data_IF_865387462782
#
_entry.id   IF_865387462782
#
_cell.length_a   1.000
_cell.length_b   1.000
_cell.length_c   1.000
_cell.angle_alpha   90.00
_cell.angle_beta   90.00
_cell.angle_gamma   90.00
#
_symmetry.space_group_name_H-M   'P 1'
#
loop_
_entity.id
_entity.type
_entity.pdbx_description
1 polymer ?
#
# COMPACT_ATOMS: atom_id res chain seq x y z
N UNK A 1 25.37 24.63 23.49
CA UNK A 1 24.83 23.09 23.75
C UNK A 1 25.53 22.81 22.83
N UNK A 2 26.97 22.03 23.09
CA UNK A 2 28.45 21.41 22.08
C UNK A 2 27.54 20.66 20.88
N UNK A 3 28.01 20.76 19.92
CA UNK A 3 28.46 19.70 19.08
C UNK A 3 27.85 18.71 18.60
N UNK A 4 28.07 17.78 19.77
CA UNK A 4 28.21 16.23 20.19
C UNK A 4 26.61 15.56 20.49
N UNK A 5 26.06 16.72 21.77
CA UNK A 5 24.71 16.72 22.15
C UNK A 5 23.66 16.72 21.28
N UNK A 6 23.72 17.70 20.25
CA UNK A 6 23.10 17.49 18.62
C UNK A 6 23.10 16.17 17.70
N UNK A 7 24.15 16.32 17.99
CA UNK A 7 24.66 15.15 16.70
C UNK A 7 23.91 13.54 17.43
N UNK A 8 24.45 13.61 19.15
CA UNK A 8 23.88 12.52 20.08
C UNK A 8 22.38 12.41 19.85
N UNK A 9 21.29 13.41 20.23
CA UNK A 9 20.34 13.58 19.82
C UNK A 9 19.81 13.55 18.46
N UNK A 10 20.12 13.55 17.40
CA UNK A 10 20.06 13.23 15.95
C UNK A 10 19.87 11.68 15.57
N UNK A 11 20.73 11.04 16.43
CA UNK A 11 21.34 9.62 16.11
C UNK A 11 20.24 8.92 16.80
N UNK A 12 19.83 9.59 18.49
CA UNK A 12 18.72 8.89 19.19
C UNK A 12 17.46 8.88 18.44
N UNK A 13 17.11 10.58 17.92
CA UNK A 13 15.70 10.75 17.45
C UNK A 13 15.71 9.68 16.34
N UNK A 14 17.26 9.51 14.96
CA UNK A 14 16.80 8.77 14.09
C UNK A 14 16.31 6.93 14.60
N UNK A 15 16.98 6.64 15.04
CA UNK A 15 17.05 5.01 15.87
C UNK A 15 15.78 5.29 16.24
N UNK A 16 15.00 6.36 17.07
CA UNK A 16 13.17 5.85 17.45
C UNK A 16 12.55 6.10 16.39
N UNK A 17 12.62 6.30 15.16
CA UNK A 17 11.72 5.98 13.91
C UNK A 17 12.07 4.92 13.26
N UNK A 18 12.96 3.75 13.57
CA UNK A 18 13.55 3.22 12.87
C UNK A 18 12.20 1.94 13.07
N UNK A 19 11.98 1.66 14.62
CA UNK A 19 11.15 1.00 14.73
C UNK A 19 9.10 1.06 13.86
N UNK A 20 9.03 2.60 14.23
CA UNK A 20 7.53 2.38 13.94
C UNK A 20 7.46 2.62 12.19
N UNK A 21 9.06 2.78 11.30
CA UNK A 21 8.85 2.27 9.94
C UNK A 21 8.93 1.11 9.51
N UNK A 22 9.76 0.46 10.12
CA UNK A 22 9.19 -1.03 10.32
C UNK A 22 7.82 -1.96 10.47
N UNK A 23 7.56 -1.58 11.67
CA UNK A 23 5.84 -1.51 12.03
C UNK A 23 5.12 -1.46 10.89
N UNK A 24 5.31 -0.22 10.22
CA UNK A 24 5.10 0.49 9.05
C UNK A 24 4.82 -0.84 7.54
N UNK A 25 5.95 -1.06 7.53
CA UNK A 25 6.50 -2.10 6.66
C UNK A 25 5.86 -2.96 6.85
N UNK A 26 5.63 -3.56 7.92
CA UNK A 26 5.47 -4.87 8.71
C UNK A 26 3.36 -5.11 8.18
N UNK A 27 2.65 -3.66 8.57
CA UNK A 27 1.55 -3.65 8.46
C UNK A 27 0.81 -3.59 6.78
N UNK A 28 1.84 -3.02 6.07
CA UNK A 28 1.67 -2.76 4.76
C UNK A 28 1.70 -4.00 4.03
N UNK A 29 2.90 -4.65 4.19
CA UNK A 29 3.40 -6.11 3.36
C UNK A 29 2.08 -7.13 4.36
N UNK A 30 0.97 -7.21 5.22
CA UNK A 30 0.25 -7.92 5.65
C UNK A 30 -1.04 -7.29 4.99
N UNK A 31 -1.06 -6.17 4.80
CA UNK A 31 -2.50 -5.52 4.06
C UNK A 31 -1.75 -5.93 2.30
N UNK A 32 -0.84 -5.65 2.00
CA UNK A 32 -0.74 -6.12 0.40
C UNK A 32 -1.46 -7.82 0.29
N UNK A 33 -1.28 -8.96 1.13
CA UNK A 33 -1.43 -9.97 0.90
C UNK A 33 -2.94 -10.28 1.20
N UNK A 34 -3.64 -9.48 2.43
CA UNK A 34 -4.90 -8.87 2.46
C UNK A 34 -5.63 -8.79 1.91
N UNK A 35 -5.16 -7.84 0.88
CA UNK A 35 -5.65 -6.90 -0.64
C UNK A 35 -5.80 -7.93 -1.87
N UNK A 36 -4.74 -8.23 -1.70
CA UNK A 36 -4.76 -9.69 -2.63
C UNK A 36 -5.44 -10.79 -2.62
N UNK A 37 -5.61 -11.44 -1.22
CA UNK A 37 -6.63 -12.46 -1.25
C UNK A 37 -7.97 -11.95 -1.59
N UNK A 38 -8.47 -10.44 -1.36
CA UNK A 38 -9.77 -9.91 -1.68
C UNK A 38 -9.66 -9.94 -2.74
N UNK A 39 -9.22 -9.15 -3.40
CA UNK A 39 -8.77 -9.40 -5.13
C UNK A 39 -9.04 -10.77 -5.81
N UNK A 40 -8.65 -11.80 -5.31
CA UNK A 40 -8.53 -13.27 -5.57
C UNK A 40 -9.76 -13.51 -5.69
N UNK A 41 -10.21 -13.48 -4.39
CA UNK A 41 -12.53 -13.85 -4.53
C UNK A 41 -12.97 -13.02 -4.81
N UNK A 42 -12.95 -11.68 -5.12
CA UNK A 42 -13.69 -10.87 -6.03
C UNK A 42 -13.50 -11.12 -7.14
N UNK A 43 -12.15 -12.10 -8.37
CA UNK A 43 -12.03 -12.31 -9.61
C UNK A 43 -12.59 -13.84 -9.91
N UNK A 44 -12.84 -14.35 -8.38
CA UNK A 44 -13.27 -15.36 -8.25
C UNK A 44 -14.59 -15.85 -8.45
N UNK A 45 -15.40 -14.86 -7.49
CA UNK A 45 -16.93 -14.45 -7.68
C UNK A 45 -17.11 -13.75 -9.30
N UNK A 46 -16.66 -12.97 -9.77
CA UNK A 46 -16.62 -12.68 -11.35
C UNK A 46 -16.92 -13.57 -12.08
N UNK A 47 -16.04 -14.46 -12.17
CA UNK A 47 -16.08 -15.79 -12.99
C UNK A 47 -17.37 -16.36 -12.79
N UNK A 48 -18.21 -16.58 -11.72
CA UNK A 48 -19.03 -17.33 -11.58
C UNK A 48 -20.47 -16.61 -11.45
N UNK A 49 -20.35 -15.30 -11.51
CA UNK A 49 -21.47 -14.79 -11.15
C UNK A 49 -21.63 -13.08 -12.29
N UNK A 50 -22.95 -13.19 -13.04
CA UNK A 50 -23.06 -11.85 -13.69
C UNK A 50 -23.27 -10.67 -12.82
N UNK A 51 -22.95 -9.29 -13.98
CA UNK A 51 -22.65 -8.11 -13.75
C UNK A 51 -24.67 -7.53 -12.53
N UNK A 52 -24.93 -7.97 -13.06
CA UNK A 52 -26.57 -8.12 -12.43
C UNK A 52 -26.65 -8.22 -10.90
N UNK A 53 -25.81 -8.94 -10.54
CA UNK A 53 -26.29 -9.85 -9.13
C UNK A 53 -25.10 -8.88 -8.30
N UNK A 54 -24.45 -8.17 -8.10
CA UNK A 54 -24.21 -7.16 -7.87
C UNK A 54 -22.82 -8.04 -6.73
N UNK A 55 -22.70 -9.45 -7.08
CA UNK A 55 -21.39 -10.11 -6.48
C UNK A 55 -20.44 -9.91 -6.70
N UNK A 56 -19.38 -9.30 -6.27
CA UNK A 56 -17.80 -9.41 -6.40
C UNK A 56 -17.95 -7.80 -7.44
N UNK A 57 -18.69 -7.07 -7.54
CA UNK A 57 -18.51 -6.36 -8.28
C UNK A 57 -18.80 -5.11 -7.44
N UNK A 58 -17.98 -4.26 -6.79
CA UNK A 58 -17.59 -3.81 -5.59
C UNK A 58 -17.97 -1.81 -5.79
N UNK A 59 -18.65 -1.52 -7.26
CA UNK A 59 -18.93 -0.10 -7.72
C UNK A 59 -20.75 -0.63 -7.86
N UNK A 60 -20.97 -1.16 -8.40
CA UNK A 60 -22.68 -2.17 -8.49
C UNK A 60 -23.31 -2.04 -7.28
N UNK A 61 -22.14 -2.84 -6.36
CA UNK A 61 -22.86 -3.18 -4.78
C UNK A 61 -23.06 -1.94 -4.40
N UNK A 62 -21.92 -0.83 -4.53
CA UNK A 62 -22.24 0.52 -3.82
C UNK A 62 -23.69 1.55 -4.54
N UNK A 63 -23.56 1.34 -5.01
CA UNK A 63 -24.45 2.20 -6.45
C UNK A 63 -26.06 1.80 -6.28
N UNK A 64 -25.81 0.46 -5.40
CA UNK A 64 -27.07 -0.15 -5.59
C UNK A 64 -27.79 0.35 -4.20
N UNK A 65 -27.11 0.47 -3.21
CA UNK A 65 -26.74 1.06 -1.72
C UNK A 65 -27.11 2.42 -1.51
N UNK A 66 -25.97 3.10 -2.27
CA UNK A 66 -26.40 4.83 -1.91
C UNK A 66 -27.50 5.12 -2.81
N UNK A 67 -28.23 4.25 -3.73
CA UNK A 67 -29.31 5.35 -4.79
C UNK A 67 -29.02 6.90 -5.68
N UNK A 68 -27.62 6.57 -6.45
CA UNK A 68 -27.04 7.65 -6.52
C UNK A 68 -27.45 8.05 -7.50
N UNK A 69 -28.06 9.56 -8.02
CA UNK A 69 -28.90 9.86 -8.70
C UNK A 69 -27.58 10.50 -9.87
N UNK A 70 -26.43 11.01 -9.48
CA UNK A 70 -25.77 12.21 -10.50
C UNK A 70 -24.27 11.24 -10.99
N UNK A 71 -24.16 11.08 -12.32
CA UNK A 71 -22.58 9.47 -12.91
C UNK A 71 -21.75 10.76 -12.18
N UNK A 72 -21.33 11.82 -12.20
CA UNK A 72 -20.37 12.26 -11.30
C UNK A 72 -19.95 11.63 -9.92
N UNK A 73 -21.06 11.17 -9.32
CA UNK A 73 -20.64 10.74 -8.09
C UNK A 73 -20.24 9.43 -7.92
N UNK A 74 -20.39 8.47 -8.90
CA UNK A 74 -19.98 6.85 -9.48
C UNK A 74 -18.41 7.15 -9.79
N UNK A 75 -18.41 8.17 -10.36
CA UNK A 75 -16.86 8.64 -10.08
C UNK A 75 -15.98 8.60 -9.11
N UNK A 76 -16.31 9.53 -8.48
CA UNK A 76 -15.82 9.62 -7.22
C UNK A 76 -16.16 8.86 -6.63
N UNK A 77 -17.05 7.69 -6.57
CA UNK A 77 -16.81 6.44 -5.28
C UNK A 77 -15.69 5.44 -6.11
N UNK A 78 -15.58 5.30 -7.71
CA UNK A 78 -14.83 4.28 -8.17
C UNK A 78 -13.48 4.62 -7.49
N UNK A 79 -12.67 6.18 -7.90
CA UNK A 79 -11.51 6.62 -7.27
C UNK A 79 -11.03 6.49 -5.70
N UNK A 80 -12.45 6.81 -4.70
CA UNK A 80 -12.38 6.38 -3.51
C UNK A 80 -12.00 5.08 -3.01
N UNK A 81 -12.48 3.64 -3.92
CA UNK A 81 -12.28 2.48 -3.62
C UNK A 81 -11.06 2.21 -4.05
N UNK A 82 -9.93 3.05 -5.04
CA UNK A 82 -8.28 2.52 -5.10
C UNK A 82 -7.68 3.24 -4.70
N UNK A 83 -8.35 4.01 -3.37
CA UNK A 83 -7.51 5.49 -3.25
C UNK A 83 -6.13 4.42 -1.82
N UNK A 84 -6.81 3.75 -0.91
CA UNK A 84 -6.08 3.14 -0.29
C UNK A 84 -5.28 2.47 -0.62
N UNK A 85 -5.53 1.23 -1.96
CA UNK A 85 -4.50 0.84 -2.47
C UNK A 85 -3.35 1.33 -3.17
N UNK A 86 -3.89 2.61 -3.74
CA UNK A 86 -2.87 3.64 -4.35
C UNK A 86 -1.87 4.41 -3.43
N UNK A 87 -2.36 4.37 -2.51
CA UNK A 87 -1.57 5.16 -1.43
C UNK A 87 -0.44 4.18 -0.77
N UNK A 88 -1.13 2.67 -0.14
CA UNK A 88 -0.04 1.64 0.18
C UNK A 88 1.22 1.51 -0.96
N UNK A 89 0.72 1.30 -2.20
CA UNK A 89 1.61 1.20 -3.46
C UNK A 89 2.60 2.47 -3.82
N UNK A 90 2.24 3.50 -3.07
CA UNK A 90 3.79 4.94 -3.21
C UNK A 90 4.23 4.69 -2.07
N UNK A 91 3.62 4.42 -0.38
CA UNK A 91 4.53 4.94 0.84
C UNK A 91 5.16 3.51 0.98
N UNK A 92 4.82 2.57 0.40
CA UNK A 92 6.16 1.26 1.25
C UNK A 92 7.54 1.64 0.37
N UNK A 93 7.15 1.69 -1.14
CA UNK A 93 8.60 2.19 -1.32
C UNK A 93 9.52 3.17 -0.46
N UNK A 94 8.72 4.15 -0.32
CA UNK A 94 9.31 5.11 0.26
C UNK A 94 10.07 4.93 2.06
N UNK A 95 9.09 4.63 3.00
CA UNK A 95 9.35 4.12 3.81
C UNK A 95 10.37 2.65 3.96
N UNK A 96 10.33 1.69 2.98
CA UNK A 96 11.93 1.19 2.44
C UNK A 96 13.09 1.76 2.36
N UNK A 97 12.97 2.97 1.83
CA UNK A 97 13.73 3.84 1.20
C UNK A 97 14.57 4.73 2.79
N UNK A 98 13.24 4.94 3.61
CA UNK A 98 13.66 5.15 5.43
C UNK A 98 14.53 4.53 5.88
N UNK A 99 13.94 3.39 6.04
CA UNK A 99 14.55 2.09 6.63
C UNK A 99 15.80 1.53 6.72
N UNK A 100 16.25 2.24 5.41
CA UNK A 100 17.87 1.63 4.88
C UNK A 100 18.55 3.29 5.30
N UNK A 101 18.46 4.36 5.36
CA UNK A 101 18.90 5.78 5.76
C UNK A 101 18.97 5.81 6.99
N UNK A 102 18.01 5.45 7.98
CA UNK A 102 18.00 5.59 9.46
C UNK A 102 19.07 4.89 10.11
N UNK A 103 19.36 3.12 9.27
CA UNK A 103 20.61 2.56 10.52
C UNK A 103 22.03 2.73 9.74
N UNK A 104 22.22 3.71 9.05
CA UNK A 104 23.72 4.14 8.41
C UNK A 104 24.20 4.34 9.09
N UNK A 105 24.04 5.74 10.12
CA UNK A 105 24.87 6.22 10.91
C UNK A 105 25.20 5.43 11.81
N UNK A 106 24.61 4.88 12.31
CA UNK A 106 25.29 3.26 13.71
C UNK A 106 26.25 1.93 12.70
N UNK A 107 25.95 1.87 11.48
CA UNK A 107 26.75 1.12 11.14
C UNK A 107 28.36 2.23 10.14
N UNK A 108 28.11 3.39 9.91
CA UNK A 108 28.91 3.78 9.96
C UNK A 108 29.90 3.99 11.26
N UNK A 109 29.49 4.36 12.05
CA UNK A 109 30.01 4.44 13.36
C UNK A 109 30.99 3.07 13.82
N UNK A 110 29.78 1.80 13.68
CA UNK A 110 30.60 0.67 14.18
C UNK A 110 31.39 0.45 13.08
N UNK A 111 31.83 0.83 12.04
CA UNK A 111 32.97 0.12 10.95
C UNK A 111 34.11 1.00 11.27
N UNK A 112 34.06 2.36 11.85
CA UNK A 112 35.37 2.70 12.44
C UNK A 112 35.76 2.57 13.32
N UNK A 113 34.92 1.61 14.60
CA UNK A 113 35.35 0.67 15.53
C UNK A 113 35.81 -0.49 15.23
N UNK A 114 35.97 -0.86 13.72
CA UNK A 114 36.20 -2.14 13.48
C UNK A 114 35.59 -3.51 13.87
N UNK A 115 34.13 -2.91 14.40
CA UNK A 115 33.24 -3.92 14.73
C UNK A 115 32.39 -4.19 13.46
N UNK A 116 32.39 -5.09 12.44
CA UNK A 116 32.05 -5.99 11.47
C UNK A 116 31.14 -6.09 10.94
N UNK A 117 30.72 -7.40 12.88
CA UNK A 117 29.64 -8.05 13.08
C UNK A 117 28.27 -7.07 12.68
N UNK A 118 28.42 -6.18 13.90
CA UNK A 118 27.21 -4.68 13.86
C UNK A 118 26.78 -4.22 12.61
N UNK A 119 28.07 -4.45 11.93
CA UNK A 119 27.94 -3.51 10.57
C UNK A 119 26.87 -4.33 9.53
N UNK A 120 26.99 -5.57 9.84
CA UNK A 120 26.83 -7.08 8.95
C UNK A 120 25.07 -6.81 9.41
N UNK A 121 24.87 -6.98 11.02
CA UNK A 121 23.32 -6.84 11.22
C UNK A 121 22.45 -6.00 11.07
N UNK A 122 22.72 -4.63 10.85
CA UNK A 122 22.78 -3.27 10.73
C UNK A 122 21.90 -3.37 9.07
N UNK A 123 22.62 -4.13 8.43
CA UNK A 123 22.53 -4.45 7.20
C UNK A 123 21.27 -5.17 6.51
N UNK A 124 21.36 -6.27 7.44
CA UNK A 124 20.21 -7.22 7.14
C UNK A 124 19.32 -6.84 7.32
N UNK A 125 18.84 -5.74 8.88
CA UNK A 125 17.49 -5.89 9.30
C UNK A 125 17.23 -4.59 7.74
N UNK A 126 18.07 -3.77 7.39
CA UNK A 126 17.86 -2.85 6.55
C UNK A 126 17.38 -3.36 5.39
N UNK A 127 17.84 -4.21 4.67
CA UNK A 127 17.63 -4.81 3.41
C UNK A 127 16.21 -5.80 3.48
N UNK A 128 16.33 -6.53 4.66
CA UNK A 128 15.08 -7.16 4.67
C UNK A 128 13.71 -6.23 4.81
N UNK A 129 13.68 -5.48 5.35
CA UNK A 129 13.02 -4.66 5.52
C UNK A 129 12.53 -3.36 3.99
N UNK A 130 13.49 -3.31 3.03
CA UNK A 130 13.49 -2.90 1.22
C UNK A 130 12.81 -4.25 1.12
N UNK A 131 13.17 -5.45 0.82
CA UNK A 131 12.26 -6.68 0.27
C UNK A 131 11.08 -6.24 0.61
N UNK A 132 10.87 -6.07 1.94
CA UNK A 132 8.92 -6.66 2.37
C UNK A 132 8.48 -5.28 2.13
N UNK A 133 8.91 -3.84 1.62
CA UNK A 133 8.31 -2.76 0.96
C UNK A 133 7.86 -3.09 -0.18
N UNK A 134 9.23 -3.54 -1.11
CA UNK A 134 9.29 -3.24 -2.49
C UNK A 134 8.01 -4.72 -2.68
N UNK A 135 7.80 -5.81 -1.97
CA UNK A 135 7.30 -6.94 -2.28
C UNK A 135 5.55 -6.62 -2.01
N UNK A 136 5.38 -5.86 -0.59
CA UNK A 136 4.16 -4.98 -0.59
C UNK A 136 3.71 -4.31 -1.57
N UNK A 137 4.92 -3.62 -1.92
CA UNK A 137 4.73 -2.13 -3.11
C UNK A 137 3.72 -3.27 -4.11
N UNK A 138 4.61 -3.88 -5.14
CA UNK A 138 4.36 -4.64 -6.34
C UNK A 138 3.27 -5.20 -6.18
N UNK A 139 2.53 -6.07 -5.22
CA UNK A 139 1.16 -6.66 -5.11
C UNK A 139 0.03 -5.62 -5.15
N UNK A 140 0.29 -4.54 -4.31
CA UNK A 140 -0.99 -3.33 -4.54
C UNK A 140 -0.72 -2.92 -5.50
N UNK A 141 0.24 -2.33 -6.30
CA UNK A 141 0.37 -1.93 -7.83
C UNK A 141 -0.16 -2.72 -8.41
N UNK A 142 -0.35 -4.05 -8.75
CA UNK A 142 -0.94 -5.11 -9.81
C UNK A 142 -2.46 -5.02 -9.20
N UNK A 143 -3.02 -5.17 -7.85
CA UNK A 143 -4.03 -5.24 -7.76
C UNK A 143 -4.53 -3.98 -7.95
N UNK A 144 -4.22 -2.98 -8.03
CA UNK A 144 -4.82 -1.55 -8.54
C UNK A 144 -5.27 -0.75 -9.77
N UNK A 145 -4.01 -2.01 -10.64
CA UNK A 145 -4.39 -1.88 -12.16
C UNK A 145 -5.71 -2.53 -12.65
N UNK A 146 -5.74 -3.83 -11.90
CA UNK A 146 -6.66 -4.54 -12.40
C UNK A 146 -7.91 -4.70 -12.39
N UNK A 147 -8.07 -3.64 -10.40
CA UNK A 147 -9.31 -3.17 -10.01
C UNK A 147 -9.96 -1.94 -10.95
N UNK A 148 -8.94 -1.28 -11.61
CA UNK A 148 -9.25 -0.02 -12.33
C UNK A 148 -9.49 -0.30 -13.20
N UNK A 149 -9.40 -1.46 -14.06
CA UNK A 149 -9.82 -1.88 -15.55
C UNK A 149 -11.46 -2.01 -15.22
N UNK A 150 -11.82 -2.99 -13.68
CA UNK A 150 -12.72 -3.54 -13.51
C UNK A 150 -13.56 -2.63 -13.03
N UNK A 151 -13.48 -1.37 -12.59
CA UNK A 151 -14.21 -0.13 -11.91
C UNK A 151 -14.28 0.25 -13.29
N UNK A 152 -13.94 0.55 -14.33
CA UNK A 152 -14.33 1.74 -15.35
C UNK A 152 -15.24 0.48 -16.23
N UNK A 153 -14.87 -1.08 -16.17
CA UNK A 153 -16.24 -1.64 -16.70
C UNK A 153 -17.54 -1.05 -16.14
N UNK A 154 -17.29 -2.06 -14.95
CA UNK A 154 -18.77 -0.99 -13.86
C UNK A 154 -19.16 0.06 -14.31
N UNK A 155 -18.44 0.98 -14.29
CA UNK A 155 -18.78 2.33 -14.51
C UNK A 155 -19.59 2.47 -16.08
N UNK A 156 -19.02 1.83 -17.43
CA UNK A 156 -20.20 1.86 -18.44
C UNK A 156 -21.01 1.36 -18.42
N UNK A 157 -20.81 -0.22 -17.42
CA UNK A 157 -22.01 -0.60 -17.26
C UNK A 157 -23.45 -0.04 -16.50
N UNK A 158 -23.06 0.42 -15.62
CA UNK A 158 -24.13 1.23 -14.93
C UNK A 158 -24.66 2.28 -15.66
N UNK A 159 -23.97 2.99 -16.90
CA UNK A 159 -24.58 4.02 -17.30
C UNK A 159 -25.36 3.55 -18.52
N UNK A 160 -24.95 2.28 -19.09
CA UNK A 160 -25.80 2.29 -20.06
C UNK A 160 -27.05 1.59 -19.33
N UNK A 161 -27.43 0.93 -18.34
CA UNK A 161 -28.42 0.41 -17.66
C UNK A 161 -29.04 1.36 -17.05
N UNK A 162 -28.35 2.39 -16.88
CA UNK A 162 -30.04 3.80 -16.49
C UNK A 162 -30.01 4.62 -17.86
N UNK A 163 -29.73 4.53 -18.99
CA UNK A 163 -30.06 5.24 -20.60
C UNK A 163 -31.29 4.27 -20.73
N UNK A 164 -31.16 2.88 -20.94
CA UNK A 164 -32.05 2.36 -20.94
C UNK A 164 -33.43 2.17 -19.68
N UNK A 165 -33.35 2.66 -18.52
CA UNK A 165 -34.54 2.56 -17.56
C UNK A 165 -35.43 3.95 -18.35
N UNK A 166 -36.85 3.65 -18.22
CA UNK A 166 -37.69 4.86 -19.10
C UNK A 166 -38.18 5.81 -17.70
#
# INVERSE_FOLDING_TARGET
MTPTVLETLMYDIGQLFLYPTLAMIGLLFLYAFWALGQFAMQAWLRRRHGIESGRGYLLVAWAQTHGVSHPDALDVAAHRLLERLRIATRVAPMLGLVATMIPMGPALKSLSGGNLANVGENLTIAFSAVILALIAASITFWVVNVRRRWLAEELVWLGQAREAAP
#
